data_IF_384598459255
#
_entry.id   IF_384598459255
#
_cell.length_a   1.000
_cell.length_b   1.000
_cell.length_c   1.000
_cell.angle_alpha   90.00
_cell.angle_beta   90.00
_cell.angle_gamma   90.00
#
_symmetry.space_group_name_H-M   'P 1'
#
loop_
_entity.id
_entity.type
_entity.pdbx_description
1 polymer ?
#
# COMPACT_ATOMS: atom_id res chain seq x y z
N UNK A 1 2.71 11.14 -16.19
CA UNK A 1 1.99 9.47 -16.69
C UNK A 1 1.97 9.02 -15.19
N UNK A 2 0.69 8.20 -14.81
CA UNK A 2 0.32 7.70 -13.61
C UNK A 2 0.42 6.28 -14.01
N UNK A 3 1.10 5.49 -13.42
CA UNK A 3 1.43 3.92 -14.08
C UNK A 3 0.36 3.25 -12.89
N UNK A 4 -1.04 3.01 -13.40
CA UNK A 4 -1.77 2.13 -12.61
C UNK A 4 -1.30 0.76 -12.48
N UNK A 5 -0.82 -0.01 -11.61
CA UNK A 5 -1.00 -0.85 -11.62
C UNK A 5 -2.25 -2.20 -11.38
N UNK A 6 -1.62 -3.06 -12.50
CA UNK A 6 -3.10 -4.63 -12.40
C UNK A 6 -3.35 -5.09 -11.29
N UNK A 7 -4.57 -5.13 -11.16
CA UNK A 7 -4.45 -6.37 -9.85
C UNK A 7 -3.31 -7.00 -9.47
N UNK A 8 -2.72 -8.07 -10.61
CA UNK A 8 -1.99 -9.07 -10.39
C UNK A 8 -0.94 -8.17 -10.10
N UNK A 9 -0.31 -7.27 -10.42
CA UNK A 9 0.82 -6.30 -9.87
C UNK A 9 0.64 -6.04 -8.32
N UNK A 10 -0.26 -5.53 -7.78
CA UNK A 10 -0.90 -5.23 -6.66
C UNK A 10 -0.62 -6.46 -5.83
N UNK A 11 -1.32 -7.13 -6.12
CA UNK A 11 -1.44 -8.51 -5.29
C UNK A 11 -1.50 -10.20 -5.41
N UNK A 12 -0.64 -9.84 -6.71
CA UNK A 12 0.13 -11.51 -6.82
C UNK A 12 -1.24 -11.89 -8.22
N UNK A 13 -0.34 -12.78 -8.86
CA UNK A 13 -0.85 -13.50 -10.41
C UNK A 13 -2.37 -14.25 -9.71
N UNK A 14 -2.68 -14.78 -8.77
CA UNK A 14 -3.62 -15.59 -8.01
C UNK A 14 -4.79 -14.50 -8.14
N UNK A 15 -4.68 -13.01 -8.01
CA UNK A 15 -5.50 -12.76 -7.66
C UNK A 15 -6.57 -12.25 -8.52
N UNK A 16 -8.08 -12.14 -8.85
CA UNK A 16 -9.07 -12.03 -9.53
C UNK A 16 -10.43 -11.16 -8.57
N UNK A 17 -10.76 -10.59 -9.59
CA UNK A 17 -12.02 -9.87 -9.04
C UNK A 17 -13.19 -9.55 -10.37
N UNK A 18 -14.48 -10.21 -10.10
CA UNK A 18 -15.57 -10.13 -10.40
C UNK A 18 -16.66 -8.67 -9.75
N UNK A 19 -18.03 -8.98 -10.11
CA UNK A 19 -18.70 -7.88 -9.52
C UNK A 19 -19.61 -8.20 -8.47
N UNK A 20 -18.98 -9.16 -8.17
CA UNK A 20 -19.26 -9.54 -6.49
C UNK A 20 -18.42 -9.95 -5.31
N UNK A 21 -17.23 -10.16 -6.07
CA UNK A 21 -16.41 -11.18 -5.31
C UNK A 21 -14.48 -10.29 -5.64
N UNK A 22 -14.01 -9.70 -4.72
CA UNK A 22 -12.80 -9.75 -5.16
C UNK A 22 -11.85 -10.72 -3.80
N UNK A 23 -11.03 -11.46 -4.59
CA UNK A 23 -10.06 -12.68 -3.94
C UNK A 23 -9.09 -12.93 -4.59
N UNK A 24 -7.97 -12.53 -3.24
CA UNK A 24 -6.72 -12.49 -3.08
C UNK A 24 -5.86 -14.21 -2.33
N UNK A 25 -4.77 -14.57 -3.03
CA UNK A 25 -4.51 -15.70 -1.94
C UNK A 25 -3.81 -15.14 -1.29
N UNK A 26 -4.25 -15.95 0.28
CA UNK A 26 -3.34 -15.50 1.49
C UNK A 26 -1.73 -16.20 1.19
N UNK A 27 -1.58 -17.04 0.54
CA UNK A 27 0.01 -16.88 -0.24
C UNK A 27 1.14 -16.06 -0.53
N UNK A 28 0.05 -15.59 -1.25
CA UNK A 28 0.84 -13.90 -2.15
C UNK A 28 0.74 -12.76 -1.10
N UNK A 29 0.62 -12.67 0.35
CA UNK A 29 0.07 -11.99 1.20
C UNK A 29 1.61 -11.96 2.16
N UNK A 30 2.20 -11.06 2.48
CA UNK A 30 3.85 -10.76 3.09
C UNK A 30 3.38 -11.05 4.65
N UNK A 31 4.66 -12.05 5.28
CA UNK A 31 4.43 -11.97 6.18
C UNK A 31 3.31 -12.81 7.02
N UNK A 32 2.56 -13.58 6.81
CA UNK A 32 1.28 -14.22 6.91
C UNK A 32 1.74 -15.67 6.19
N UNK A 33 1.57 -16.84 7.36
CA UNK A 33 1.51 -18.23 7.39
C UNK A 33 -0.27 -18.32 6.77
N UNK A 34 -0.34 -18.72 5.61
CA UNK A 34 -1.43 -19.11 5.37
C UNK A 34 -2.25 -20.42 6.15
N UNK A 35 -3.00 -19.89 7.05
CA UNK A 35 -3.75 -21.43 7.32
C UNK A 35 -5.49 -20.78 7.63
N UNK A 36 -6.77 -22.14 7.87
CA UNK A 36 -7.45 -21.75 7.47
C UNK A 36 -8.33 -20.56 8.61
N UNK A 37 -7.77 -20.48 9.29
CA UNK A 37 -8.46 -19.25 10.50
C UNK A 37 -7.23 -18.39 11.21
N UNK A 38 -6.53 -17.57 9.77
CA UNK A 38 -5.85 -16.55 10.18
C UNK A 38 -7.11 -15.34 10.98
N UNK A 39 -6.16 -14.48 11.98
CA UNK A 39 -7.25 -13.94 12.68
C UNK A 39 -7.28 -12.31 11.83
N UNK A 40 -8.64 -11.75 12.04
CA UNK A 40 -8.81 -10.43 10.62
C UNK A 40 -7.98 -9.36 10.67
N UNK A 41 -7.06 -9.24 11.90
CA UNK A 41 -6.06 -8.18 12.05
C UNK A 41 -4.67 -9.04 10.99
N UNK A 42 -4.60 -10.00 11.37
CA UNK A 42 -3.52 -10.49 10.49
C UNK A 42 -3.79 -10.84 9.32
N UNK A 43 -4.56 -10.89 8.57
CA UNK A 43 -5.43 -10.68 7.70
C UNK A 43 -5.43 -9.36 6.79
N UNK A 44 -5.57 -7.99 7.71
CA UNK A 44 -5.50 -6.88 7.34
C UNK A 44 -4.50 -6.69 7.24
N UNK A 45 -2.99 -6.61 8.30
CA UNK A 45 -2.00 -6.54 8.70
C UNK A 45 -0.90 -6.74 7.25
N UNK A 46 -1.32 -7.85 6.71
CA UNK A 46 -0.69 -8.93 5.53
C UNK A 46 -1.07 -7.95 4.30
N UNK A 47 -2.61 -7.94 4.51
CA UNK A 47 -3.46 -6.62 3.15
C UNK A 47 -2.22 -5.47 2.68
N UNK A 48 -2.43 -4.66 3.89
CA UNK A 48 -1.67 -3.04 4.05
C UNK A 48 -0.08 -3.94 4.00
N UNK A 49 0.44 -4.82 4.14
CA UNK A 49 1.95 -5.31 3.71
C UNK A 49 2.18 -5.25 2.33
N UNK A 50 1.17 -6.21 2.33
CA UNK A 50 1.60 -5.98 0.30
C UNK A 50 0.86 -4.79 -0.46
N UNK A 51 -0.19 -3.96 -0.03
CA UNK A 51 -0.16 -2.72 -0.70
C UNK A 51 1.03 -1.51 -0.74
N UNK A 52 1.69 -1.51 0.66
CA UNK A 52 3.10 -1.28 0.72
C UNK A 52 4.33 -1.23 -0.21
N UNK A 53 4.17 -2.53 -0.20
CA UNK A 53 5.44 -3.16 -1.58
C UNK A 53 5.28 -2.89 -2.69
N UNK A 54 3.89 -2.75 -3.10
CA UNK A 54 3.63 -2.43 -4.55
C UNK A 54 3.53 -1.23 -4.80
N UNK A 55 2.52 0.07 -4.07
CA UNK A 55 2.31 1.10 -4.05
C UNK A 55 3.44 2.15 -4.82
N UNK A 56 4.73 1.51 -4.52
CA UNK A 56 6.01 2.73 -5.29
C UNK A 56 7.02 1.89 -5.17
N UNK A 57 8.09 1.94 -6.39
CA UNK A 57 9.22 1.12 -6.84
C UNK A 57 9.67 2.05 -7.81
N UNK A 58 10.63 1.26 -7.79
CA UNK A 58 11.24 1.20 -9.51
C UNK A 58 10.96 0.72 -10.41
N UNK A 59 11.22 1.14 -11.65
CA UNK A 59 10.37 0.09 -12.88
C UNK A 59 11.79 -0.63 -13.19
N UNK A 60 11.51 -1.88 -13.81
CA UNK A 60 12.62 -2.97 -13.60
C UNK A 60 12.19 -3.47 -15.44
N UNK A 61 13.08 -3.85 -15.57
CA UNK A 61 12.86 -4.29 -17.32
C UNK A 61 12.55 -5.70 -17.08
N UNK A 62 12.19 -6.49 -18.32
CA UNK A 62 11.77 -8.08 -18.45
C UNK A 62 12.78 -8.83 -17.15
N UNK A 63 13.70 -8.78 -17.49
CA UNK A 63 15.30 -9.26 -17.10
C UNK A 63 15.26 -8.73 -15.74
N UNK A 64 14.42 -7.95 -15.38
CA UNK A 64 14.49 -7.38 -13.77
C UNK A 64 15.59 -6.61 -13.63
N UNK A 65 15.95 -5.31 -14.55
CA UNK A 65 16.96 -4.70 -14.17
C UNK A 65 16.55 -3.80 -14.23
N UNK A 66 16.93 -2.39 -13.32
CA UNK A 66 16.35 -1.38 -13.39
C UNK A 66 16.47 -0.53 -14.42
N UNK A 67 15.24 0.25 -14.60
CA UNK A 67 15.25 1.20 -16.19
C UNK A 67 15.64 2.91 -15.47
N UNK A 68 17.16 3.18 -16.17
CA UNK A 68 16.89 4.48 -15.66
C UNK A 68 17.23 5.45 -16.58
N UNK A 69 17.18 6.71 -16.57
CA UNK A 69 16.63 7.88 -17.62
C UNK A 69 18.52 8.07 -18.00
N UNK A 70 18.72 8.85 -19.10
CA UNK A 70 19.37 9.09 -19.68
C UNK A 70 20.78 9.57 -18.91
N UNK A 71 20.84 10.45 -17.70
CA UNK A 71 21.27 10.57 -16.40
C UNK A 71 21.76 9.46 -15.34
N UNK A 72 21.40 8.30 -15.79
CA UNK A 72 21.50 7.18 -14.77
C UNK A 72 21.04 7.20 -13.91
N UNK A 73 19.61 7.93 -13.80
CA UNK A 73 18.97 7.81 -12.54
C UNK A 73 18.15 6.92 -12.73
N UNK A 74 17.31 6.27 -11.60
CA UNK A 74 16.39 5.24 -11.35
C UNK A 74 15.36 5.89 -11.99
N UNK A 75 14.22 4.84 -12.73
CA UNK A 75 12.53 5.93 -12.85
C UNK A 75 11.73 5.10 -11.77
N UNK A 76 11.52 5.58 -10.94
CA UNK A 76 10.05 5.32 -9.87
C UNK A 76 9.06 5.40 -9.94
N UNK A 77 8.25 5.18 -9.72
CA UNK A 77 6.60 5.39 -9.54
C UNK A 77 5.91 5.64 -8.01
N UNK A 78 5.26 6.35 -7.83
CA UNK A 78 4.35 6.20 -6.60
C UNK A 78 2.71 6.79 -6.89
N UNK A 79 2.08 5.68 -6.10
CA UNK A 79 0.47 5.68 -6.43
C UNK A 79 0.06 5.96 -5.16
N UNK A 80 0.87 6.73 -4.26
CA UNK A 80 0.18 6.80 -2.94
C UNK A 80 -1.22 8.23 -2.69
N UNK A 81 -1.15 8.38 -3.81
CA UNK A 81 -2.18 9.67 -4.16
C UNK A 81 -3.24 9.22 -5.09
N UNK A 82 -3.59 8.14 -5.99
CA UNK A 82 -4.72 7.56 -6.47
C UNK A 82 -5.79 7.40 -6.17
N UNK A 83 -6.31 7.67 -4.45
CA UNK A 83 -7.43 7.16 -3.38
C UNK A 83 -7.63 8.39 -2.90
N UNK A 84 -9.15 9.24 -3.91
CA UNK A 84 -9.34 10.41 -3.55
C UNK A 84 -10.09 10.26 -2.23
N UNK A 85 -10.32 9.36 -1.20
CA UNK A 85 -10.85 9.61 -0.41
C UNK A 85 -9.74 9.07 0.83
N UNK A 86 -8.64 8.38 0.28
CA UNK A 86 -7.72 7.75 1.56
C UNK A 86 -6.08 8.46 1.35
N UNK A 87 -6.19 9.67 2.07
CA UNK A 87 -4.83 10.42 1.48
C UNK A 87 -3.52 9.51 2.65
N UNK A 88 -2.70 8.36 1.79
CA UNK A 88 -1.64 8.18 2.86
C UNK A 88 -0.73 8.73 2.89
N UNK A 89 -0.56 9.39 4.13
CA UNK A 89 0.18 10.78 4.89
C UNK A 89 1.69 10.57 4.71
N UNK A 90 2.41 9.45 5.39
CA UNK A 90 3.54 9.20 6.05
C UNK A 90 3.43 7.31 5.88
N UNK A 91 4.47 7.07 5.22
CA UNK A 91 5.36 5.59 5.90
C UNK A 91 6.34 6.05 6.50
N UNK A 92 6.44 5.73 7.74
CA UNK A 92 7.66 5.72 8.35
C UNK A 92 8.22 4.59 8.58
N UNK A 93 9.50 4.45 8.24
CA UNK A 93 10.32 3.40 8.51
C UNK A 93 11.10 3.93 9.87
N UNK A 94 10.38 3.60 11.54
CA UNK A 94 11.33 4.32 12.69
C UNK A 94 12.23 3.10 12.89
N UNK A 95 13.59 3.53 13.52
CA UNK A 95 14.41 2.62 14.11
C UNK A 95 14.00 2.24 15.67
N UNK A 96 13.65 1.61 16.12
CA UNK A 96 13.29 1.85 17.35
C UNK A 96 14.03 0.73 18.66
N UNK A 97 14.75 1.46 19.63
CA UNK A 97 15.56 0.50 20.14
C UNK A 97 15.01 -0.30 21.37
N UNK A 98 15.21 -1.60 21.48
CA UNK A 98 14.43 -2.61 22.86
C UNK A 98 15.58 -3.75 23.19
N UNK A 99 15.76 -3.26 24.56
CA UNK A 99 16.79 -4.02 25.32
C UNK A 99 18.11 -4.46 24.07
N UNK A 100 18.57 -3.30 23.94
CA UNK A 100 19.94 -2.86 22.78
C UNK A 100 19.46 -3.70 21.19
N UNK A 101 18.82 -4.09 21.00
CA UNK A 101 18.56 -4.92 20.04
C UNK A 101 17.41 -3.26 19.22
N UNK A 102 18.32 -2.79 17.42
CA UNK A 102 17.18 -2.34 16.68
C UNK A 102 16.32 -2.60 16.04
N UNK A 103 15.03 -2.37 15.93
CA UNK A 103 13.97 -2.87 15.42
C UNK A 103 13.11 -2.03 14.41
N UNK A 104 13.14 -2.32 13.08
CA UNK A 104 12.37 -1.48 12.03
C UNK A 104 10.88 -1.43 12.51
N UNK A 105 11.03 -0.21 13.12
CA UNK A 105 9.10 0.12 12.77
C UNK A 105 8.72 0.81 11.75
N UNK A 106 7.51 -0.07 11.02
CA UNK A 106 7.04 0.42 9.88
C UNK A 106 5.84 0.98 10.23
N UNK A 107 5.40 2.23 10.39
CA UNK A 107 4.38 3.20 10.56
C UNK A 107 3.33 3.46 9.52
N UNK A 108 2.27 3.25 9.50
CA UNK A 108 1.43 3.56 8.72
C UNK A 108 0.46 5.09 9.03
N UNK A 109 0.21 6.21 8.23
CA UNK A 109 -0.25 7.15 8.65
C UNK A 109 -1.59 7.48 7.83
N UNK A 110 -2.53 7.78 7.97
CA UNK A 110 -4.02 7.42 7.41
C UNK A 110 -4.53 8.91 7.58
N UNK A 111 -4.74 9.39 6.44
CA UNK A 111 -5.68 11.01 6.62
C UNK A 111 -6.88 10.13 5.80
N UNK A 112 -8.36 10.25 6.24
CA UNK A 112 -9.68 10.00 5.94
C UNK A 112 -10.27 11.78 5.47
N UNK A 113 -10.58 12.12 4.23
CA UNK A 113 -11.52 12.60 4.26
C UNK A 113 -13.19 12.70 4.65
N UNK A 114 -13.64 13.12 5.53
CA UNK A 114 -14.93 12.84 5.76
C UNK A 114 -15.62 14.26 4.57
N UNK A 115 -16.98 13.60 3.98
CA UNK A 115 -17.71 15.06 3.65
C UNK A 115 -17.46 16.25 4.16
N UNK A 116 -17.63 17.65 3.24
CA UNK A 116 -18.13 19.00 4.20
C UNK A 116 -19.05 18.46 4.88
N UNK A 117 -19.26 18.41 6.32
CA UNK A 117 -20.18 18.91 7.20
C UNK A 117 -21.47 19.72 6.37
N UNK A 118 -22.24 19.33 5.88
CA UNK A 118 -23.19 20.31 5.23
C UNK A 118 -24.02 21.22 6.41
N UNK A 119 -23.64 20.99 7.45
CA UNK A 119 -24.04 21.20 8.79
C UNK A 119 -23.64 22.14 9.43
N UNK A 120 -22.63 22.59 9.33
CA UNK A 120 -21.53 24.11 9.73
C UNK A 120 -22.14 25.43 8.78
N UNK A 121 -23.52 25.86 9.51
CA UNK A 121 -24.36 27.02 9.39
C UNK A 121 -24.06 27.42 10.52
N UNK A 122 -23.74 27.92 11.06
CA UNK A 122 -24.03 28.94 11.96
C UNK A 122 -24.78 30.15 11.43
N UNK A 123 -25.34 30.39 11.32
CA UNK A 123 -26.80 31.57 11.08
C UNK A 123 -25.75 32.94 10.98
N UNK A 124 -26.30 34.12 9.86
CA UNK A 124 -26.66 35.07 9.24
C UNK A 124 -26.23 35.65 10.52
N UNK A 125 -25.25 36.84 10.47
CA UNK A 125 -24.73 38.53 10.90
C UNK A 125 -23.71 39.03 10.58
#
# INVERSE_FOLDING_TARGET
MTINLTLAQCFGKGASQDSETLTIRKSDLPGLTPEAENRAEQLLAALLLKLLSEFSGSLNDPQGQKITDPQGRTITYDNSQLYLRLKLFAWRINFITRNSNMYRQKTIVCQFFLFPDTDLTPNNF
#
